data_IF_579951552343
#
_entry.id   IF_579951552343
#
_cell.length_a   1.000
_cell.length_b   1.000
_cell.length_c   1.000
_cell.angle_alpha   90.00
_cell.angle_beta   90.00
_cell.angle_gamma   90.00
#
_symmetry.space_group_name_H-M   'P 1'
#
loop_
_entity.id
_entity.type
_entity.pdbx_description
1 polymer ?
#
# COMPACT_ATOMS: atom_id res chain seq x y z
N UNK A 1 -10.64 21.22 -10.77
CA UNK A 1 -9.38 20.11 -10.53
C UNK A 1 -9.73 19.17 -11.06
N UNK A 2 -8.78 18.79 -12.27
CA UNK A 2 -9.18 17.13 -12.81
C UNK A 2 -8.76 16.32 -11.88
N UNK A 3 -9.84 15.02 -11.85
CA UNK A 3 -9.84 13.94 -11.39
C UNK A 3 -8.28 13.15 -11.50
N UNK A 4 -7.81 12.87 -10.46
CA UNK A 4 -6.33 12.00 -10.81
C UNK A 4 -7.14 10.55 -11.86
N UNK A 5 -6.36 10.64 -12.92
CA UNK A 5 -6.78 9.68 -13.96
C UNK A 5 -6.35 8.28 -13.54
N UNK A 6 -5.12 8.34 -12.90
CA UNK A 6 -4.00 7.61 -12.97
C UNK A 6 -3.08 7.19 -11.38
N UNK A 7 -3.70 6.28 -10.65
CA UNK A 7 -2.72 6.61 -9.47
C UNK A 7 -1.68 5.32 -9.12
N UNK A 8 -0.73 5.24 -8.90
CA UNK A 8 0.38 4.76 -9.18
C UNK A 8 0.18 3.54 -7.50
N UNK A 9 0.27 2.27 -7.40
CA UNK A 9 0.29 1.61 -6.56
C UNK A 9 1.58 1.44 -5.85
N UNK A 10 2.74 1.48 -6.35
CA UNK A 10 3.92 1.67 -6.15
C UNK A 10 4.68 3.00 -6.29
N UNK A 11 4.63 4.56 -5.17
CA UNK A 11 5.02 5.50 -5.54
C UNK A 11 5.98 5.47 -6.73
N UNK A 12 5.65 6.76 -7.77
CA UNK A 12 7.20 6.85 -8.78
C UNK A 12 8.34 7.36 -7.69
N UNK A 13 8.23 7.79 -6.67
CA UNK A 13 9.96 8.39 -5.79
C UNK A 13 10.27 7.24 -5.68
N UNK A 14 9.71 6.15 -4.82
CA UNK A 14 10.03 4.63 -4.39
C UNK A 14 10.89 4.05 -5.97
N UNK A 15 10.21 3.59 -7.24
CA UNK A 15 9.86 3.39 -8.27
C UNK A 15 11.45 4.06 -9.40
N UNK A 16 11.45 5.70 -9.16
CA UNK A 16 12.95 6.29 -9.53
C UNK A 16 14.44 5.62 -8.46
N UNK A 17 13.76 4.56 -7.54
CA UNK A 17 15.35 4.22 -6.55
C UNK A 17 16.20 3.12 -7.33
N UNK A 18 14.59 2.52 -8.54
CA UNK A 18 15.21 1.34 -9.55
C UNK A 18 15.57 1.69 -10.45
N UNK A 19 15.67 2.36 -11.10
CA UNK A 19 16.09 2.92 -12.62
C UNK A 19 17.37 2.96 -12.87
N UNK A 20 18.00 2.75 -13.93
CA UNK A 20 19.26 2.35 -14.85
C UNK A 20 19.46 4.09 -14.98
N UNK A 21 20.85 4.19 -14.86
CA UNK A 21 21.43 5.55 -15.42
C UNK A 21 20.82 6.16 -16.27
N UNK A 22 19.66 5.71 -17.28
CA UNK A 22 19.49 6.47 -18.43
C UNK A 22 17.77 6.50 -17.75
N UNK A 23 17.50 6.53 -16.55
CA UNK A 23 15.97 6.14 -15.88
C UNK A 23 14.73 5.31 -16.08
N UNK A 24 15.78 4.12 -17.08
CA UNK A 24 14.64 3.34 -17.39
C UNK A 24 14.56 1.99 -16.23
N UNK A 25 12.89 1.36 -15.78
CA UNK A 25 13.18 -0.08 -15.01
C UNK A 25 13.38 -0.92 -15.92
N UNK A 26 13.65 -1.81 -15.93
CA UNK A 26 13.67 -3.01 -16.36
C UNK A 26 12.70 -4.45 -15.27
N UNK A 27 11.76 -4.66 -16.35
CA UNK A 27 10.55 -5.70 -15.82
C UNK A 27 10.03 -6.26 -16.25
N UNK A 28 9.48 -7.75 -15.44
CA UNK A 28 9.07 -8.79 -16.01
C UNK A 28 7.83 -9.31 -15.38
N UNK A 29 7.05 -10.13 -16.19
CA UNK A 29 5.66 -10.81 -15.41
C UNK A 29 6.26 -12.19 -14.97
N UNK A 30 6.13 -12.22 -13.11
CA UNK A 30 6.63 -13.63 -12.71
C UNK A 30 5.70 -14.88 -13.43
N UNK A 31 4.72 -14.93 -13.90
CA UNK A 31 3.91 -15.39 -14.51
C UNK A 31 3.70 -15.75 -15.99
N UNK A 32 4.35 -15.16 -16.86
CA UNK A 32 4.77 -15.34 -18.04
C UNK A 32 5.65 -16.25 -18.03
N UNK A 33 5.47 -17.09 -19.45
CA UNK A 33 6.49 -18.08 -20.05
C UNK A 33 6.76 -17.97 -21.71
N UNK A 34 7.84 -17.90 -21.96
CA UNK A 34 9.01 -17.79 -21.72
C UNK A 34 8.89 -16.11 -20.63
N UNK A 35 9.64 -16.28 -19.62
CA UNK A 35 9.80 -15.07 -18.56
C UNK A 35 10.54 -14.61 -19.71
N UNK A 36 10.02 -12.81 -20.22
CA UNK A 36 10.62 -11.68 -21.08
C UNK A 36 11.24 -10.61 -20.12
N UNK A 37 11.87 -10.06 -20.01
CA UNK A 37 12.43 -8.62 -19.30
C UNK A 37 12.37 -7.48 -20.81
N UNK A 38 11.50 -6.51 -20.28
CA UNK A 38 11.13 -5.66 -20.84
C UNK A 38 11.59 -4.38 -19.41
N UNK A 39 11.53 -2.94 -20.68
CA UNK A 39 12.27 -1.43 -20.38
C UNK A 39 10.65 -0.44 -20.35
N UNK A 40 10.59 0.55 -19.07
CA UNK A 40 9.47 1.21 -19.30
C UNK A 40 9.89 1.84 -17.83
N UNK A 41 9.33 3.28 -18.44
CA UNK A 41 9.71 4.47 -17.44
C UNK A 41 8.50 4.32 -16.68
N UNK A 42 8.78 5.07 -15.19
CA UNK A 42 8.25 4.53 -14.17
C UNK A 42 6.51 5.26 -13.85
N UNK A 43 6.37 6.23 -14.49
CA UNK A 43 4.95 6.54 -14.75
C UNK A 43 4.31 5.22 -15.56
N UNK A 44 4.74 4.24 -16.03
CA UNK A 44 4.35 3.29 -17.08
C UNK A 44 4.22 2.38 -16.13
N UNK A 45 4.50 1.37 -14.92
CA UNK A 45 4.62 0.62 -14.50
C UNK A 45 3.43 0.80 -13.20
N UNK A 46 3.07 -0.20 -12.68
CA UNK A 46 2.05 0.08 -10.78
C UNK A 46 1.51 0.98 -10.75
N UNK A 47 0.71 1.05 -11.61
CA UNK A 47 -0.66 1.74 -12.23
C UNK A 47 -1.91 1.20 -12.16
N UNK A 48 -3.24 2.11 -12.00
CA UNK A 48 -4.25 1.33 -11.90
C UNK A 48 -4.95 2.71 -12.35
N UNK A 49 -6.02 2.43 -13.03
CA UNK A 49 -6.98 3.90 -13.34
C UNK A 49 -8.32 3.83 -12.06
N UNK A 50 -8.50 4.67 -11.75
CA UNK A 50 -9.61 5.11 -10.77
C UNK A 50 -9.51 4.14 -9.11
N UNK A 51 -8.30 3.78 -8.76
CA UNK A 51 -7.60 2.99 -7.69
C UNK A 51 -8.48 2.72 -6.51
N UNK A 52 -7.93 4.37 -5.97
CA UNK A 52 -8.94 4.98 -4.67
C UNK A 52 -10.20 5.89 -4.79
N UNK A 53 -10.81 5.82 -5.86
CA UNK A 53 -11.71 6.68 -5.71
C UNK A 53 -12.84 5.78 -5.19
N UNK A 54 -13.58 6.49 -4.03
CA UNK A 54 -14.91 5.83 -3.80
C UNK A 54 -16.45 6.46 -4.89
N UNK A 55 -17.12 5.60 -4.95
CA UNK A 55 -18.10 5.51 -5.67
C UNK A 55 -19.40 6.22 -5.09
N UNK A 56 -20.07 6.89 -5.03
CA UNK A 56 -21.53 7.16 -4.92
C UNK A 56 -22.52 6.30 -5.47
N UNK A 57 -24.03 6.64 -5.02
CA UNK A 57 -24.87 5.78 -5.39
C UNK A 57 -25.32 6.02 -6.88
N UNK A 58 -25.11 7.00 -7.89
CA UNK A 58 -25.30 7.38 -8.99
C UNK A 58 -23.89 6.83 -10.02
N UNK A 59 -22.88 6.70 -9.13
CA UNK A 59 -21.46 6.40 -10.25
C UNK A 59 -20.99 7.27 -10.15
N UNK A 60 -20.55 8.72 -9.19
CA UNK A 60 -19.62 9.71 -9.43
C UNK A 60 -18.50 8.99 -8.73
N UNK A 61 -17.73 9.06 -8.97
CA UNK A 61 -16.69 9.18 -8.44
C UNK A 61 -15.98 10.09 -7.18
N UNK A 62 -15.35 9.64 -5.98
CA UNK A 62 -14.84 10.90 -5.10
C UNK A 62 -13.56 10.54 -4.91
N UNK A 63 -12.33 11.46 -5.61
CA UNK A 63 -10.69 11.31 -5.25
C UNK A 63 -10.29 12.04 -4.15
N UNK A 64 -11.08 11.83 -2.86
CA UNK A 64 -10.36 12.12 -1.83
C UNK A 64 -9.08 11.39 -1.09
N UNK A 65 -8.87 10.27 -1.21
CA UNK A 65 -8.51 8.99 -0.95
C UNK A 65 -7.02 9.43 -1.89
N UNK A 66 -7.42 9.84 -3.20
CA UNK A 66 -6.51 9.93 -4.02
C UNK A 66 -5.42 11.07 -3.63
N UNK A 67 -5.97 12.05 -3.25
CA UNK A 67 -5.32 13.47 -3.26
C UNK A 67 -5.12 12.98 -1.92
N UNK A 68 -5.28 12.61 -0.62
CA UNK A 68 -4.74 12.40 0.92
C UNK A 68 -3.25 11.44 0.46
N UNK A 69 -3.29 10.32 -0.70
CA UNK A 69 -2.10 9.48 -0.97
C UNK A 69 -1.46 10.35 -1.52
N UNK A 70 -1.66 11.48 -2.38
CA UNK A 70 -0.53 12.06 -2.92
C UNK A 70 0.23 13.31 -1.92
N UNK A 71 -0.52 13.74 -1.35
CA UNK A 71 -0.42 14.64 -0.23
C UNK A 71 0.91 13.87 0.92
N UNK A 72 0.46 12.64 1.09
CA UNK A 72 1.44 11.96 2.02
C UNK A 72 2.62 11.28 1.36
N UNK A 73 2.49 10.73 0.09
CA UNK A 73 3.74 10.86 -0.96
C UNK A 73 4.66 12.24 -1.07
N UNK A 74 3.90 13.18 -1.23
CA UNK A 74 5.04 14.17 -1.11
C UNK A 74 5.94 14.82 -0.13
N UNK A 75 5.05 14.53 1.20
CA UNK A 75 5.50 14.66 2.28
C UNK A 75 7.09 13.83 2.51
N UNK A 76 6.57 12.76 2.13
CA UNK A 76 7.06 11.30 2.08
C UNK A 76 8.66 11.35 1.28
N UNK A 77 8.89 12.18 0.43
CA UNK A 77 10.14 12.41 -0.46
C UNK A 77 11.15 12.86 0.88
N UNK A 78 10.94 13.79 1.33
CA UNK A 78 11.96 14.52 2.24
C UNK A 78 12.59 13.09 3.25
N UNK A 79 11.52 12.60 4.07
CA UNK A 79 11.84 11.65 4.72
C UNK A 79 12.64 10.30 4.19
N UNK A 80 12.56 10.28 2.52
CA UNK A 80 13.08 9.11 2.00
C UNK A 80 14.49 9.00 1.73
N UNK A 81 14.66 10.85 1.25
CA UNK A 81 16.05 11.34 0.95
C UNK A 81 17.11 11.53 1.85
N UNK A 82 15.99 11.93 3.62
CA UNK A 82 16.93 11.53 4.68
C UNK A 82 17.22 10.51 5.63
N UNK A 83 17.18 9.19 4.45
CA UNK A 83 17.15 7.99 4.80
C UNK A 83 18.16 7.63 3.61
N UNK A 84 18.20 8.10 2.48
CA UNK A 84 19.15 7.16 1.50
C UNK A 84 20.40 7.86 1.33
N UNK A 85 20.36 9.72 1.82
CA UNK A 85 21.53 10.09 1.66
C UNK A 85 22.79 9.48 2.52
N UNK A 86 22.19 9.44 3.85
CA UNK A 86 23.30 8.78 4.91
C UNK A 86 23.51 7.51 4.57
N UNK A 87 22.86 6.67 4.16
CA UNK A 87 22.65 5.17 4.01
C UNK A 87 23.85 4.63 3.13
N UNK A 88 23.39 5.28 2.24
CA UNK A 88 24.76 5.10 0.86
C UNK A 88 25.82 6.11 1.54
N UNK A 89 25.84 6.59 2.42
CA UNK A 89 27.68 7.14 2.88
C UNK A 89 27.95 6.20 4.00
N UNK A 90 27.10 4.99 4.42
CA UNK A 90 27.14 4.17 5.27
C UNK A 90 27.32 4.86 6.89
N UNK A 91 26.38 5.95 7.03
CA UNK A 91 25.97 6.89 8.04
C UNK A 91 24.28 6.32 8.50
N UNK A 92 24.46 6.83 9.65
CA UNK A 92 23.16 6.37 10.22
C UNK A 92 22.25 7.46 9.68
N UNK A 93 20.89 7.18 9.65
CA UNK A 93 20.20 8.43 9.55
C UNK A 93 19.61 9.00 10.88
N UNK A 94 19.47 10.32 11.14
CA UNK A 94 19.06 11.12 12.18
C UNK A 94 17.44 11.62 11.91
N UNK A 95 16.42 10.97 12.00
CA UNK A 95 15.41 11.43 11.74
C UNK A 95 14.57 12.23 13.10
N UNK A 96 13.93 12.87 12.71
CA UNK A 96 12.87 13.88 13.90
C UNK A 96 11.34 12.81 14.00
N UNK A 97 11.51 13.21 15.16
CA UNK A 97 9.98 12.25 15.79
C UNK A 97 9.26 12.29 14.82
N UNK A 98 8.67 13.33 14.53
CA UNK A 98 8.12 14.00 13.08
C UNK A 98 8.27 12.93 11.90
N UNK A 99 9.49 13.06 11.29
CA UNK A 99 9.87 12.55 10.39
C UNK A 99 9.38 11.00 10.45
N UNK A 100 10.05 10.25 12.08
CA UNK A 100 9.77 8.76 11.82
C UNK A 100 7.75 8.40 11.92
N UNK A 101 7.38 9.61 12.60
CA UNK A 101 5.98 9.18 12.38
C UNK A 101 5.45 8.90 10.90
N UNK A 102 5.73 10.00 10.29
CA UNK A 102 5.54 10.12 8.75
C UNK A 102 5.75 9.09 8.08
N UNK A 103 7.26 8.60 8.35
CA UNK A 103 8.37 7.52 7.64
C UNK A 103 6.84 6.18 8.03
N UNK A 104 6.59 5.77 9.38
CA UNK A 104 5.73 4.89 9.75
C UNK A 104 4.30 4.58 9.31
N UNK A 105 3.75 6.21 8.62
CA UNK A 105 2.55 6.54 8.43
C UNK A 105 2.78 5.83 6.22
N UNK A 106 3.59 5.82 6.27
CA UNK A 106 3.93 5.88 4.72
C UNK A 106 3.95 4.60 4.30
N UNK A 107 4.68 3.68 5.24
CA UNK A 107 5.08 2.61 5.52
C UNK A 107 4.09 1.44 5.47
N UNK A 108 3.51 1.55 6.55
CA UNK A 108 2.27 1.20 6.63
C UNK A 108 1.08 1.33 5.28
N UNK A 109 0.97 2.08 4.86
CA UNK A 109 0.16 2.80 3.36
C UNK A 109 0.68 1.92 2.48
N UNK A 110 2.25 2.02 2.21
CA UNK A 110 2.98 0.89 1.27
C UNK A 110 2.40 -0.32 1.72
N UNK A 111 2.30 -0.89 2.76
CA UNK A 111 2.16 -1.84 2.66
C UNK A 111 0.99 -2.87 2.28
N UNK A 112 -0.57 -1.79 2.78
CA UNK A 112 -1.63 -1.99 2.05
C UNK A 112 -2.67 -1.79 1.11
N UNK A 113 -2.19 -0.74 0.71
CA UNK A 113 -2.40 -0.15 -0.51
C UNK A 113 -2.81 -0.32 -1.71
N UNK A 114 -1.59 -2.12 -2.34
CA UNK A 114 -1.37 -2.78 -3.53
C UNK A 114 -3.00 -3.52 -3.69
N UNK A 115 -3.54 -3.58 -4.51
CA UNK A 115 -5.01 -4.61 -4.90
C UNK A 115 -4.81 -5.96 -4.08
N UNK A 116 -2.73 -6.57 -4.48
CA UNK A 116 -3.01 -7.80 -4.17
C UNK A 116 -3.21 -7.85 -2.59
N UNK A 117 -2.49 -6.96 -1.66
CA UNK A 117 -3.02 -7.00 -0.46
C UNK A 117 -4.14 -6.64 0.21
N UNK A 118 -4.60 -5.63 -0.31
CA UNK A 118 -6.04 -5.63 -0.25
C UNK A 118 -7.27 -7.33 -0.76
N UNK A 119 -7.05 -8.03 -1.64
CA UNK A 119 -7.43 -9.34 -1.74
C UNK A 119 -6.78 -10.46 -0.71
N UNK A 120 -5.76 -10.45 -0.62
CA UNK A 120 -5.01 -11.16 0.33
C UNK A 120 -5.37 -11.24 1.93
N UNK A 121 -5.73 -10.08 2.38
CA UNK A 121 -6.77 -10.15 3.67
C UNK A 121 -7.96 -10.51 4.14
N UNK A 122 -8.93 -9.66 2.69
CA UNK A 122 -9.96 -10.28 2.85
C UNK A 122 -10.34 -10.22 1.90
N UNK A 123 -10.72 -11.67 1.38
CA UNK A 123 -11.42 -12.04 0.25
C UNK A 123 -12.37 -11.28 -0.61
N UNK A 124 -12.81 -11.46 -1.67
CA UNK A 124 -14.24 -10.94 -2.29
C UNK A 124 -15.07 -12.00 -1.80
N UNK A 125 -15.16 -13.13 -1.87
CA UNK A 125 -16.32 -13.71 -1.13
C UNK A 125 -16.54 -13.45 0.54
N UNK A 126 -15.48 -13.12 1.57
CA UNK A 126 -15.33 -13.02 2.86
C UNK A 126 -16.04 -11.57 2.86
N UNK A 127 -15.76 -10.84 2.10
CA UNK A 127 -16.24 -8.96 2.11
C UNK A 127 -17.48 -8.88 1.63
N UNK A 128 -17.96 -9.87 0.89
CA UNK A 128 -19.43 -9.97 0.45
C UNK A 128 -20.21 -10.41 1.31
N UNK A 129 -19.49 -11.66 2.12
CA UNK A 129 -20.26 -12.17 3.41
C UNK A 129 -20.40 -10.96 4.80
N UNK A 130 -19.60 -10.25 4.89
CA UNK A 130 -19.83 -9.59 6.51
C UNK A 130 -20.46 -8.03 5.74
N UNK A 131 -20.63 -8.36 4.53
CA UNK A 131 -21.94 -7.17 4.27
C UNK A 131 -23.15 -7.61 4.23
N UNK A 132 -23.47 -9.08 4.26
CA UNK A 132 -24.49 -9.98 3.89
C UNK A 132 -24.86 -9.67 5.54
N UNK A 133 -23.84 -10.48 6.57
CA UNK A 133 -24.24 -10.43 7.85
C UNK A 133 -24.78 -9.11 8.25
N UNK A 134 -24.18 -7.72 8.10
CA UNK A 134 -24.49 -6.77 8.32
C UNK A 134 -25.84 -6.16 7.84
N UNK A 135 -26.24 -6.59 6.62
CA UNK A 135 -27.65 -6.21 6.43
C UNK A 135 -28.40 -7.00 6.69
N UNK A 136 -28.71 -8.11 7.12
CA UNK A 136 -28.98 -8.87 8.69
C UNK A 136 -29.60 -8.60 9.07
N UNK A 137 -28.60 -8.31 10.25
CA UNK A 137 -28.28 -7.33 11.61
C UNK A 137 -29.02 -6.02 11.29
N UNK A 138 -28.78 -5.70 9.84
CA UNK A 138 -29.94 -4.19 9.59
C UNK A 138 -31.22 -4.72 10.03
N UNK A 139 -31.57 -5.51 9.23
CA UNK A 139 -32.90 -5.85 9.14
C UNK A 139 -33.52 -6.03 10.16
N UNK A 140 -32.96 -6.65 11.24
CA UNK A 140 -33.30 -7.22 12.28
C UNK A 140 -33.70 -5.91 13.48
N UNK A 141 -32.70 -4.83 13.15
CA UNK A 141 -32.62 -3.74 14.16
C UNK A 141 -33.43 -2.91 13.84
N UNK A 142 -33.69 -2.53 12.54
CA UNK A 142 -34.30 -1.36 11.42
C UNK A 142 -35.37 -1.87 10.75
N UNK A 143 -36.52 -2.59 11.44
CA UNK A 143 -37.23 -3.27 9.96
C UNK A 143 -38.52 -1.79 9.67
N UNK A 144 -38.45 -1.00 10.21
CA UNK A 144 -39.01 0.53 9.69
C UNK A 144 -38.60 0.86 8.49
N UNK A 145 -37.52 0.41 8.49
CA UNK A 145 -36.09 1.00 6.96
C UNK A 145 -36.20 -0.28 6.10
N UNK A 146 -36.80 -1.00 6.16
CA UNK A 146 -36.35 -2.59 5.22
C UNK A 146 -36.15 -2.07 3.45
N UNK A 147 -37.22 -1.12 3.24
CA UNK A 147 -37.07 -0.59 1.67
C UNK A 147 -35.54 -0.17 1.35
N UNK A 148 -35.02 0.90 2.39
CA UNK A 148 -33.33 1.49 2.24
C UNK A 148 -32.85 0.19 2.35
N UNK A 149 -33.04 -0.41 3.20
CA UNK A 149 -32.02 -1.61 3.76
C UNK A 149 -32.48 -2.52 2.43
N UNK A 150 -33.01 -3.04 1.36
CA UNK A 150 -33.04 -3.71 0.38
C UNK A 150 -32.44 -3.06 -0.88
N UNK A 151 -32.77 -1.92 -0.87
CA UNK A 151 -31.81 -0.88 -1.90
C UNK A 151 -30.24 -1.15 -1.63
N UNK A 152 -29.89 -1.37 -0.54
CA UNK A 152 -28.24 -1.93 -0.76
C UNK A 152 -27.98 -3.41 -0.40
N UNK A 153 -29.02 -3.65 -0.64
CA UNK A 153 -28.68 -5.62 -1.04
C UNK A 153 -28.40 -5.89 -2.33
N UNK A 154 -28.86 -4.97 -3.10
CA UNK A 154 -28.15 -4.98 -4.60
C UNK A 154 -27.36 -5.84 -5.07
N UNK A 155 -26.86 -6.50 -6.05
CA UNK A 155 -25.78 -6.69 -6.49
C UNK A 155 -24.49 -6.11 -6.52
N UNK A 156 -25.00 -4.68 -7.44
CA UNK A 156 -24.44 -3.13 -7.67
C UNK A 156 -24.07 -2.83 -5.89
N UNK A 157 -24.89 -2.33 -5.40
CA UNK A 157 -24.72 -1.84 -4.15
C UNK A 157 -23.37 -3.06 -3.04
N UNK A 158 -23.65 -4.07 -3.40
CA UNK A 158 -22.71 -4.72 -2.63
C UNK A 158 -21.27 -4.36 -2.79
N UNK A 159 -21.26 -4.94 -4.07
CA UNK A 159 -19.84 -4.36 -4.86
C UNK A 159 -19.34 -2.98 -4.66
N UNK A 160 -20.22 -1.96 -4.57
CA UNK A 160 -19.97 -0.46 -4.07
C UNK A 160 -19.46 -0.67 -2.71
N UNK A 161 -20.12 -1.12 -2.37
CA UNK A 161 -19.66 -1.26 -0.17
C UNK A 161 -18.09 -1.57 -0.17
N UNK A 162 -18.54 -3.11 -1.02
CA UNK A 162 -16.39 -3.34 -0.81
C UNK A 162 -15.89 -2.64 -1.02
N UNK A 163 -15.99 -2.10 -2.13
CA UNK A 163 -15.05 -1.20 -2.76
C UNK A 163 -14.45 0.29 -1.70
N UNK A 164 -15.50 0.69 -1.63
CA UNK A 164 -15.36 2.13 -0.61
C UNK A 164 -14.96 1.11 0.59
N UNK A 165 -15.52 0.46 1.16
CA UNK A 165 -14.37 0.24 2.64
C UNK A 165 -12.98 -0.29 2.60
N UNK A 166 -12.72 -0.77 1.16
CA UNK A 166 -11.60 -1.47 0.75
C UNK A 166 -10.45 0.10 0.94
N UNK A 167 -11.12 1.24 -0.40
CA UNK A 167 -10.48 2.51 0.26
C UNK A 167 -10.46 3.03 1.25
N UNK A 168 -11.67 3.09 2.14
CA UNK A 168 -11.55 3.86 2.91
C UNK A 168 -10.35 3.19 4.13
N UNK A 169 -10.40 2.01 4.45
CA UNK A 169 -9.52 1.34 5.46
C UNK A 169 -8.11 1.83 4.99
N UNK A 170 -7.63 2.02 3.94
CA UNK A 170 -6.21 2.60 2.96
C UNK A 170 -5.77 4.13 4.44
N UNK A 171 -6.89 4.89 4.42
CA UNK A 171 -6.36 6.40 4.90
C UNK A 171 -6.82 6.16 6.49
N UNK A 172 -7.04 4.68 6.96
CA UNK A 172 -7.34 5.19 8.59
C UNK A 172 -6.07 3.65 9.12
N UNK A 173 -4.67 3.99 9.44
CA UNK A 173 -3.61 3.23 9.99
C UNK A 173 -4.03 2.52 11.69
N UNK A 174 -3.99 1.19 11.63
CA UNK A 174 -4.73 0.80 13.07
C UNK A 174 -3.50 1.40 14.07
N UNK A 175 -3.91 2.25 15.01
CA UNK A 175 -3.42 2.51 15.76
C UNK A 175 -3.11 1.30 16.87
N UNK A 176 -3.22 0.40 16.44
CA UNK A 176 -2.00 -0.82 17.22
C UNK A 176 -0.44 -1.06 16.68
N UNK A 177 -1.22 -0.82 15.33
CA UNK A 177 0.14 -1.34 14.14
C UNK A 177 1.14 -0.40 14.41
N UNK A 178 0.54 0.54 14.32
CA UNK A 178 1.30 1.93 14.60
C UNK A 178 2.34 1.62 15.84
N UNK A 179 1.72 1.69 17.23
CA UNK A 179 2.19 1.59 18.02
C UNK A 179 3.68 -0.10 17.99
N UNK A 180 3.17 -0.90 17.78
CA UNK A 180 4.56 -1.72 17.39
C UNK A 180 5.21 -1.32 16.59
N UNK A 181 5.46 -0.61 15.19
CA UNK A 181 6.43 0.02 14.49
C UNK A 181 7.06 0.93 14.88
N UNK A 182 6.64 1.92 16.07
CA UNK A 182 7.06 2.97 16.75
C UNK A 182 7.64 2.58 17.62
N UNK A 183 7.87 0.86 18.82
CA UNK A 183 7.98 0.48 19.24
C UNK A 183 9.87 0.00 18.85
N UNK A 184 9.58 -0.80 17.71
CA UNK A 184 10.48 -1.34 17.15
C UNK A 184 11.79 -0.38 16.83
N UNK A 185 11.52 0.48 15.87
CA UNK A 185 12.31 1.69 15.54
C UNK A 185 12.18 1.15 14.04
N UNK A 186 13.53 1.80 13.71
CA UNK A 186 13.68 1.93 12.12
C UNK A 186 14.75 0.92 11.99
N UNK A 187 15.16 -0.01 11.01
CA UNK A 187 16.72 -0.80 10.60
C UNK A 187 16.62 -0.17 9.13
N UNK A 188 17.97 -0.21 8.60
CA UNK A 188 18.69 0.14 7.32
C UNK A 188 19.27 -0.98 7.28
N UNK A 189 18.76 -1.45 5.56
CA UNK A 189 20.04 -2.46 4.97
C UNK A 189 20.52 -1.95 3.47
N UNK A 190 21.54 -1.62 3.74
CA UNK A 190 22.27 -1.12 1.99
C UNK A 190 23.19 -2.67 1.84
N UNK A 191 22.94 -2.97 0.31
CA UNK A 191 23.47 -3.66 -0.51
C UNK A 191 24.91 -3.06 -1.01
N UNK A 192 25.62 -3.85 -0.38
CA UNK A 192 27.39 -3.03 -0.82
C UNK A 192 27.91 -3.61 -2.27
N UNK A 193 27.29 -5.00 -2.21
CA UNK A 193 27.88 -5.99 -3.18
C UNK A 193 28.03 -5.27 -4.64
N UNK A 194 28.52 -4.93 -5.70
CA UNK A 194 28.29 -4.19 -7.30
C UNK A 194 27.59 -5.13 -7.78
N UNK A 195 27.48 -6.52 -7.55
CA UNK A 195 26.49 -7.33 -8.39
C UNK A 195 25.37 -7.86 -7.69
N UNK A 196 24.93 -6.65 -6.52
CA UNK A 196 23.51 -7.66 -6.02
C UNK A 196 22.93 -6.17 -6.02
N UNK A 197 21.16 -6.01 -5.87
CA UNK A 197 20.13 -5.40 -5.98
C UNK A 197 18.88 -6.03 -5.48
N UNK A 198 18.53 -5.51 -4.75
CA UNK A 198 17.00 -5.23 -4.59
C UNK A 198 16.32 -4.89 -5.72
N UNK A 199 15.19 -6.05 -5.73
CA UNK A 199 13.47 -5.56 -6.78
C UNK A 199 13.02 -5.27 -6.16
N UNK A 200 11.49 -4.94 -7.30
CA UNK A 200 10.67 -4.02 -6.16
C UNK A 200 9.29 -4.51 -7.26
N UNK A 201 8.88 -5.46 -6.21
CA UNK A 201 7.43 -5.86 -6.55
C UNK A 201 5.91 -5.34 -6.71
N UNK A 202 5.06 -5.83 -7.63
CA UNK A 202 3.73 -5.07 -6.79
C UNK A 202 3.20 -4.78 -5.65
N UNK A 203 3.63 -5.74 -4.70
CA UNK A 203 3.99 -5.69 -3.47
C UNK A 203 5.10 -5.40 -2.50
N UNK A 204 5.20 -3.79 -2.44
CA UNK A 204 6.72 -3.27 -1.92
C UNK A 204 7.03 -3.63 -1.04
N UNK A 205 5.52 -3.87 0.57
CA UNK A 205 6.49 -4.30 1.92
C UNK A 205 6.51 -5.74 1.64
N UNK A 206 7.49 -6.36 2.13
CA UNK A 206 7.49 -7.92 2.26
C UNK A 206 7.76 -8.17 4.01
N UNK A 207 6.95 -8.88 4.01
CA UNK A 207 6.88 -9.74 5.44
C UNK A 207 7.39 -10.76 5.71
N UNK A 208 8.39 -10.75 6.44
CA UNK A 208 9.34 -12.06 6.45
C UNK A 208 9.16 -13.13 8.08
N UNK A 209 8.27 -13.86 7.75
CA UNK A 209 7.82 -14.70 8.85
C UNK A 209 8.21 -16.07 9.21
N UNK A 210 8.20 -16.86 9.94
CA UNK A 210 8.49 -18.31 10.11
C UNK A 210 6.89 -18.41 10.38
N UNK A 211 6.82 -20.30 9.60
CA UNK A 211 5.71 -20.42 9.56
C UNK A 211 5.05 -19.99 11.00
N UNK A 212 3.16 -20.08 11.14
CA UNK A 212 2.23 -19.83 12.08
C UNK A 212 2.86 -18.82 12.86
N UNK A 213 4.03 -17.48 12.54
CA UNK A 213 4.55 -16.82 13.02
C UNK A 213 4.18 -15.49 12.26
N UNK A 214 2.75 -14.86 12.55
CA UNK A 214 2.57 -13.66 11.74
C UNK A 214 2.32 -12.55 12.77
N UNK A 215 2.28 -12.59 14.45
CA UNK A 215 1.87 -11.40 14.65
C UNK A 215 3.35 -10.73 14.51
N UNK A 216 3.07 -8.77 14.57
CA UNK A 216 3.87 -8.38 14.55
C UNK A 216 4.24 -7.63 15.92
N UNK A 217 3.98 -8.31 16.93
CA UNK A 217 4.91 -8.06 17.97
C UNK A 217 6.20 -9.48 17.89
N UNK A 218 5.80 -10.45 17.32
CA UNK A 218 6.82 -11.47 17.61
C UNK A 218 8.63 -10.56 17.13
N UNK A 219 9.43 -10.76 17.56
CA UNK A 219 10.79 -10.27 17.05
C UNK A 219 11.37 -11.28 16.21
N UNK A 220 10.71 -11.84 15.71
CA UNK A 220 11.13 -13.15 14.37
C UNK A 220 10.31 -12.65 13.31
N UNK A 221 9.20 -11.66 12.98
CA UNK A 221 8.34 -11.27 12.37
C UNK A 221 9.03 -9.61 11.75
N UNK A 222 9.66 -9.78 10.75
CA UNK A 222 10.47 -8.49 10.08
C UNK A 222 9.46 -8.20 8.84
N UNK A 223 9.24 -7.03 8.81
CA UNK A 223 9.07 -6.39 7.41
C UNK A 223 9.88 -5.02 7.10
N UNK A 224 9.94 -5.54 5.32
CA UNK A 224 11.18 -4.29 4.58
C UNK A 224 10.22 -4.01 3.30
N UNK A 225 10.71 -2.61 3.69
CA UNK A 225 10.69 -1.84 2.34
C UNK A 225 11.61 -1.51 1.44
N UNK A 226 12.04 -2.37 0.44
CA UNK A 226 13.45 -1.34 -0.68
C UNK A 226 12.91 -0.09 -1.09
N UNK A 227 13.54 0.88 -0.66
CA UNK A 227 12.99 2.13 -1.13
C UNK A 227 14.32 2.22 -2.53
N UNK A 228 15.22 2.05 -2.46
CA UNK A 228 16.10 1.65 -3.72
C UNK A 228 16.70 0.66 -4.15
N UNK A 229 17.20 0.14 -5.28
CA UNK A 229 18.07 -1.01 -5.82
C UNK A 229 19.20 -1.48 -4.24
N UNK A 230 19.49 -0.64 -3.59
CA UNK A 230 21.15 -0.98 -2.80
C UNK A 230 20.54 -0.61 -1.64
N UNK A 231 19.05 0.24 -1.31
CA UNK A 231 18.90 -0.08 0.00
C UNK A 231 16.97 -0.25 0.52
N UNK A 232 16.88 -0.95 1.69
CA UNK A 232 15.77 -1.23 2.28
C UNK A 232 15.96 -0.90 3.69
N UNK A 233 14.63 -0.37 4.08
CA UNK A 233 14.11 0.04 5.07
C UNK A 233 13.39 -0.95 5.90
N UNK A 234 13.44 -1.31 7.28
CA UNK A 234 13.26 -2.52 8.27
C UNK A 234 12.21 -1.60 8.70
N UNK A 235 11.64 -2.29 9.44
CA UNK A 235 10.16 -2.14 10.49
C UNK A 235 9.60 -3.68 11.62
#
# INVERSE_FOLDING_TARGET
>A
MSVPKRHHYVPQMILNGFTDSDGWLHWCRLRERPVTVRRARPLELFHQNHLYSTLSEIGAKDPAMEHALSVLESEAVGVVQSILVPAREGRLPVLTSEQKRLWYIFFLTQWRRSPETQRANVSDAEALRMVEDTLDELRQAAPHRLDEIEALATADAKARTVRNVRVQTIGQPSAEVMRVLERRGIAILRIVQPKKSFIVGSRPVVKLTAPNRTDLNDPTVEMWLPIASDVAVGA
#
